data_IF_793014708911
#
_entry.id   IF_793014708911
#
_cell.length_a   1.000
_cell.length_b   1.000
_cell.length_c   1.000
_cell.angle_alpha   90.00
_cell.angle_beta   90.00
_cell.angle_gamma   90.00
#
_symmetry.space_group_name_H-M   'P 1'
#
loop_
_entity.id
_entity.type
_entity.pdbx_description
1 polymer ?
#
# COMPACT_ATOMS: atom_id res chain seq x y z
N UNK A 1 26.23 4.07 4.49
CA UNK A 1 25.59 2.46 4.30
C UNK A 1 24.30 2.71 3.37
N UNK A 2 24.80 1.44 2.39
CA UNK A 2 23.76 1.23 1.25
C UNK A 2 22.47 0.59 1.86
N UNK A 3 21.30 1.36 1.88
CA UNK A 3 20.10 0.69 2.28
C UNK A 3 19.67 -0.39 1.42
N UNK A 4 19.93 -1.75 0.83
CA UNK A 4 19.63 -2.30 0.54
C UNK A 4 18.12 -2.65 0.62
N UNK A 5 17.07 -2.29 -0.24
CA UNK A 5 15.23 -2.48 -0.34
C UNK A 5 15.28 -3.78 -1.21
N UNK A 6 14.90 -4.81 -1.45
CA UNK A 6 14.09 -5.38 -2.01
C UNK A 6 12.67 -5.69 -1.74
N UNK A 7 11.97 -5.37 -3.22
CA UNK A 7 11.09 -5.38 -3.24
C UNK A 7 10.49 -6.34 -4.71
N UNK A 8 9.39 -6.55 -3.22
CA UNK A 8 8.47 -8.07 -4.54
C UNK A 8 6.77 -7.24 -4.25
N UNK A 9 6.65 -7.54 -6.17
CA UNK A 9 5.21 -6.79 -6.29
C UNK A 9 3.91 -8.24 -6.68
N UNK A 10 3.30 -8.44 -5.68
CA UNK A 10 2.04 -9.53 -6.48
C UNK A 10 0.79 -8.57 -6.84
N UNK A 11 0.06 -9.05 -7.89
CA UNK A 11 -1.07 -8.53 -8.41
C UNK A 11 -1.81 -9.45 -8.55
N UNK A 12 -3.16 -9.22 -7.28
CA UNK A 12 -4.20 -10.34 -7.32
C UNK A 12 -5.36 -9.19 -7.52
N UNK A 13 -6.33 -9.60 -8.64
CA UNK A 13 -7.05 -9.23 -9.17
C UNK A 13 -8.19 -10.61 -9.08
N UNK A 14 -8.92 -10.61 -7.75
CA UNK A 14 -10.15 -10.97 -7.14
C UNK A 14 -11.12 -9.67 -6.81
N UNK A 15 -12.04 -9.75 -7.29
CA UNK A 15 -13.10 -8.93 -6.44
C UNK A 15 -13.39 -10.06 -5.31
N UNK A 16 -13.36 -9.66 -4.21
CA UNK A 16 -13.68 -9.89 -2.84
C UNK A 16 -14.85 -9.64 -2.81
N UNK A 17 -15.98 -10.35 -2.23
CA UNK A 17 -16.97 -10.38 -1.95
C UNK A 17 -17.40 -8.99 -1.11
N UNK A 18 -16.24 -8.34 -0.33
CA UNK A 18 -16.23 -7.08 0.67
C UNK A 18 -16.06 -5.58 0.12
N UNK A 19 -16.62 -5.60 -1.03
CA UNK A 19 -16.22 -4.26 -2.30
C UNK A 19 -15.21 -3.85 -2.52
N UNK A 20 -13.86 -4.35 -2.75
CA UNK A 20 -12.75 -4.29 -3.18
C UNK A 20 -12.74 -4.61 -5.11
N UNK A 21 -12.68 -4.07 -5.80
CA UNK A 21 -12.53 -3.86 -7.08
C UNK A 21 -11.12 -4.17 -7.58
N UNK A 22 -10.71 -3.90 -6.95
CA UNK A 22 -8.91 -4.61 -7.50
C UNK A 22 -7.74 -4.34 -6.31
N UNK A 23 -6.95 -5.33 -6.25
CA UNK A 23 -5.48 -5.53 -4.56
C UNK A 23 -4.31 -5.50 -5.62
N UNK A 24 -3.26 -4.59 -4.82
CA UNK A 24 -2.09 -4.70 -5.14
C UNK A 24 -1.34 -5.25 -4.06
N UNK A 25 -0.54 -6.06 -3.71
CA UNK A 25 0.57 -6.34 -2.47
C UNK A 25 1.34 -6.26 -2.72
N UNK A 26 2.84 -5.43 -2.19
CA UNK A 26 4.01 -5.14 -2.16
C UNK A 26 4.32 -5.53 -1.15
N UNK A 27 5.29 -7.17 -1.23
CA UNK A 27 6.61 -7.57 0.14
C UNK A 27 7.92 -6.47 0.11
N UNK A 28 8.50 -5.79 1.21
CA UNK A 28 9.43 -4.95 1.13
C UNK A 28 10.33 -5.91 2.14
N UNK A 29 11.60 -5.73 1.88
CA UNK A 29 12.72 -6.58 2.91
C UNK A 29 13.73 -5.05 2.92
N UNK A 30 13.91 -4.54 3.63
CA UNK A 30 14.78 -3.66 4.58
C UNK A 30 15.57 -4.13 5.59
N UNK A 31 16.86 -3.18 6.14
CA UNK A 31 17.32 -2.66 7.10
C UNK A 31 17.26 -1.33 7.76
N UNK A 32 16.87 -2.13 8.87
CA UNK A 32 16.17 -0.86 9.77
C UNK A 32 17.50 -1.02 11.09
N UNK A 33 18.37 0.25 11.35
CA UNK A 33 19.12 -0.12 12.59
C UNK A 33 19.92 -1.27 12.76
N UNK A 34 20.06 -2.09 12.20
CA UNK A 34 20.87 -3.17 11.68
C UNK A 34 20.06 -4.72 12.04
N UNK A 35 18.77 -3.86 12.18
CA UNK A 35 17.71 -5.67 12.00
C UNK A 35 16.68 -5.42 10.43
N UNK A 36 16.81 -6.55 10.21
CA UNK A 36 16.15 -6.83 8.93
C UNK A 36 14.38 -6.94 9.54
N UNK A 37 13.39 -5.95 8.53
CA UNK A 37 12.52 -5.85 9.01
C UNK A 37 11.45 -6.56 7.31
N UNK A 38 10.43 -6.99 7.57
CA UNK A 38 9.71 -7.47 6.52
C UNK A 38 8.80 -6.41 6.55
N UNK A 39 8.35 -5.58 5.73
CA UNK A 39 7.29 -5.02 5.39
C UNK A 39 5.94 -5.33 4.15
N UNK A 40 4.80 -5.81 4.32
CA UNK A 40 3.55 -5.87 3.32
C UNK A 40 2.65 -4.89 3.39
N UNK A 41 3.17 -4.34 1.95
CA UNK A 41 1.95 -3.16 1.38
C UNK A 41 0.75 -3.51 0.82
N UNK A 42 -0.40 -3.17 0.99
CA UNK A 42 -1.36 -3.75 0.27
C UNK A 42 -2.17 -2.19 0.20
N UNK A 43 -2.59 -3.00 -1.59
CA UNK A 43 -3.18 -1.00 -1.93
C UNK A 43 -4.63 -1.51 -2.66
N UNK A 44 -5.75 -1.47 -1.92
CA UNK A 44 -6.84 -1.07 -2.22
C UNK A 44 -8.10 -0.80 -3.29
N UNK A 45 -8.42 -0.58 -4.16
CA UNK A 45 -9.73 0.08 -5.11
C UNK A 45 -11.00 -0.24 -5.07
N UNK A 46 -11.26 -0.01 -3.91
CA UNK A 46 -13.29 0.53 -3.71
C UNK A 46 -14.11 0.89 -4.86
N UNK A 47 -15.05 -0.10 -4.23
CA UNK A 47 -16.42 0.18 -5.55
C UNK A 47 -16.84 1.61 -5.59
N UNK A 48 -16.50 2.03 -4.45
CA UNK A 48 -17.35 3.83 -4.44
C UNK A 48 -16.10 4.41 -4.98
N UNK A 49 -15.06 4.07 -5.30
CA UNK A 49 -14.08 4.72 -5.82
C UNK A 49 -12.63 4.97 -5.38
N UNK A 50 -12.75 5.12 -4.14
CA UNK A 50 -11.97 5.06 -2.98
C UNK A 50 -10.61 4.28 -2.91
N UNK A 51 -9.42 4.75 -1.84
CA UNK A 51 -8.49 3.82 -2.16
C UNK A 51 -8.11 3.55 -0.69
N UNK A 52 -8.01 2.16 -0.02
CA UNK A 52 -7.66 1.80 1.26
C UNK A 52 -6.10 1.28 1.10
N UNK A 53 -5.91 2.08 1.73
CA UNK A 53 -3.77 1.40 1.66
C UNK A 53 -3.45 0.76 3.14
N UNK A 54 -2.77 -0.33 3.38
CA UNK A 54 -2.68 -1.04 4.72
C UNK A 54 -1.29 -1.32 4.45
N UNK A 55 -0.16 -1.27 5.50
CA UNK A 55 0.90 -1.82 5.86
C UNK A 55 0.96 -2.40 6.88
N UNK A 56 1.66 -3.63 6.94
CA UNK A 56 1.92 -4.61 7.73
C UNK A 56 3.38 -4.60 8.11
N UNK A 57 4.20 -4.16 9.26
CA UNK A 57 5.46 -5.23 9.35
C UNK A 57 5.04 -6.38 10.42
N UNK A 58 6.48 -7.33 9.93
CA UNK A 58 6.53 -8.12 11.01
C UNK A 58 6.81 -8.33 12.44
N UNK A 59 7.28 -6.92 13.01
CA UNK A 59 7.64 -6.88 14.13
C UNK A 59 6.67 -4.94 14.91
N UNK A 60 6.12 -4.73 14.20
CA UNK A 60 5.12 -3.33 14.63
C UNK A 60 3.68 -3.65 14.36
N UNK A 61 3.32 -2.31 14.41
CA UNK A 61 2.09 -1.95 14.17
C UNK A 61 1.48 -1.86 12.62
N UNK A 62 0.23 -2.40 12.52
CA UNK A 62 -0.30 -1.75 11.08
C UNK A 62 -0.95 -0.73 11.24
N UNK A 63 -0.40 0.00 10.39
CA UNK A 63 -0.84 1.43 9.90
C UNK A 63 -1.92 0.94 8.70
N UNK A 64 -2.90 1.75 8.61
CA UNK A 64 -3.65 1.80 7.60
C UNK A 64 -4.26 3.36 6.98
N UNK A 65 -4.97 3.58 6.10
CA UNK A 65 -5.48 4.68 5.47
C UNK A 65 -6.79 4.50 3.99
N UNK A 66 -7.34 4.98 4.47
CA UNK A 66 -8.76 4.94 3.60
C UNK A 66 -8.99 6.35 2.85
N UNK A 67 -8.72 6.51 1.65
CA UNK A 67 -9.22 7.68 1.15
C UNK A 67 -10.68 7.88 0.25
N UNK A 68 -11.29 8.30 0.69
CA UNK A 68 -12.61 8.30 -0.82
C UNK A 68 -11.71 9.05 -1.88
N UNK A 69 -12.74 8.67 -3.03
CA UNK A 69 -12.80 8.58 -4.37
C UNK A 69 -12.28 10.54 -5.13
N UNK A 70 -13.02 11.09 -3.60
CA UNK A 70 -12.64 12.85 -4.17
C UNK A 70 -11.44 13.49 -3.60
N UNK A 71 -11.03 12.80 -2.20
CA UNK A 71 -9.41 13.11 -1.69
C UNK A 71 -8.38 12.47 -2.52
N UNK A 72 -8.61 11.14 -2.97
CA UNK A 72 -7.53 10.69 -4.20
C UNK A 72 -7.50 11.38 -5.09
N UNK A 73 -8.46 12.17 -5.91
CA UNK A 73 -8.56 12.39 -7.20
C UNK A 73 -7.83 13.86 -6.75
N UNK A 74 -8.08 14.19 -5.64
CA UNK A 74 -7.51 15.88 -4.96
C UNK A 74 -5.90 15.89 -5.25
N UNK A 75 -5.72 14.96 -4.16
CA UNK A 75 -3.92 14.36 -4.18
C UNK A 75 -3.28 14.26 -5.74
N UNK A 76 -3.80 13.65 -6.55
CA UNK A 76 -3.89 13.53 -7.97
C UNK A 76 -3.85 14.90 -8.61
N UNK A 77 -4.55 15.35 -8.23
CA UNK A 77 -3.85 17.01 -9.30
C UNK A 77 -2.95 17.90 -8.64
N UNK A 78 -2.86 17.47 -7.28
CA UNK A 78 -1.80 18.44 -6.99
C UNK A 78 -0.60 18.06 -7.24
N UNK A 79 -0.02 16.15 -7.83
CA UNK A 79 0.94 15.82 -8.14
C UNK A 79 1.48 16.67 -8.99
N UNK A 80 0.24 16.41 -10.46
CA UNK A 80 0.46 16.34 -11.40
C UNK A 80 1.05 17.95 -11.87
N UNK A 81 0.30 18.87 -10.68
CA UNK A 81 0.80 20.54 -11.00
C UNK A 81 2.34 20.67 -10.44
N UNK A 82 2.53 20.36 -9.63
CA UNK A 82 4.12 20.34 -9.56
C UNK A 82 5.19 19.87 -10.56
#
# INVERSE_FOLDING_TARGET
MSSHIDTEIEHTTDVTDDGVVAEFTADELFDFHGERVARETTVALLEDGGVHISQATDQGPHDSLTLSEAVADELLRERESE
#
